data_IF_182962349657
#
_entry.id   IF_182962349657
#
_cell.length_a   1.000
_cell.length_b   1.000
_cell.length_c   1.000
_cell.angle_alpha   90.00
_cell.angle_beta   90.00
_cell.angle_gamma   90.00
#
_symmetry.space_group_name_H-M   'P 1'
#
loop_
_entity.id
_entity.type
_entity.pdbx_description
1 polymer ?
#
# COMPACT_ATOMS: atom_id res chain seq x y z
N UNK A 1 22.63 -1.93 -15.61
CA UNK A 1 22.48 -2.42 -14.25
C UNK A 1 22.62 -1.53 -13.29
N UNK A 2 21.09 -1.35 -12.60
CA UNK A 2 20.80 0.12 -11.54
C UNK A 2 19.62 -0.40 -10.64
N UNK A 3 19.49 -0.89 -9.67
CA UNK A 3 18.56 -1.48 -8.95
C UNK A 3 18.71 -0.39 -8.23
N UNK A 4 17.31 0.75 -8.22
CA UNK A 4 16.77 1.41 -7.78
C UNK A 4 15.79 0.98 -6.35
N UNK A 5 16.33 0.13 -5.80
CA UNK A 5 15.36 -0.29 -4.61
C UNK A 5 15.78 0.75 -3.70
N UNK A 6 15.48 1.96 -3.88
CA UNK A 6 15.55 2.73 -2.09
C UNK A 6 14.90 2.53 -1.19
N UNK A 7 16.05 1.76 0.26
CA UNK A 7 15.23 1.43 1.06
C UNK A 7 15.85 2.80 1.89
N UNK A 8 14.43 3.10 1.78
CA UNK A 8 14.06 4.40 2.23
C UNK A 8 14.27 4.74 4.13
N UNK A 9 15.10 4.92 4.84
CA UNK A 9 14.72 5.10 6.12
C UNK A 9 13.77 5.98 6.74
N UNK A 10 12.69 5.38 6.60
CA UNK A 10 11.66 5.76 7.74
C UNK A 10 11.90 5.61 8.99
N UNK A 11 12.95 6.44 9.15
CA UNK A 11 13.20 7.09 10.59
C UNK A 11 13.70 8.52 10.70
N UNK A 12 12.44 9.37 11.18
CA UNK A 12 12.28 10.72 12.02
C UNK A 12 11.57 11.62 11.47
N UNK A 13 11.53 11.79 9.95
CA UNK A 13 10.84 13.62 9.36
C UNK A 13 9.80 13.32 8.35
N UNK A 14 9.01 12.42 8.37
CA UNK A 14 7.59 12.07 8.32
C UNK A 14 6.78 12.37 9.02
N UNK A 15 6.81 12.46 10.36
CA UNK A 15 5.86 12.58 11.25
C UNK A 15 5.18 14.21 11.40
N UNK A 16 4.66 15.06 10.10
CA UNK A 16 4.30 15.78 9.83
C UNK A 16 2.89 15.99 9.04
N UNK A 17 2.66 15.12 8.41
CA UNK A 17 1.58 14.90 8.10
C UNK A 17 1.11 13.43 8.72
N UNK A 18 0.27 13.23 9.63
CA UNK A 18 -0.09 12.31 10.40
C UNK A 18 -1.45 11.89 9.43
N UNK A 19 -1.66 10.59 9.10
CA UNK A 19 -2.84 10.07 8.42
C UNK A 19 -3.49 10.07 9.06
N UNK A 20 -4.68 10.76 9.40
CA UNK A 20 -6.05 10.60 10.42
C UNK A 20 -6.65 9.46 9.64
N UNK A 21 -6.65 8.82 8.84
CA UNK A 21 -7.86 7.71 8.54
C UNK A 21 -7.40 7.10 6.51
N UNK A 22 -8.37 6.46 6.53
CA UNK A 22 -8.65 5.83 5.33
C UNK A 22 -9.71 6.16 4.69
N UNK A 23 -10.04 6.23 3.36
CA UNK A 23 -10.98 6.42 2.32
C UNK A 23 -10.68 5.28 1.26
N UNK A 24 -12.07 4.94 0.89
CA UNK A 24 -12.32 4.04 -0.30
C UNK A 24 -13.37 4.31 -1.32
N UNK A 25 -13.82 4.27 -2.19
CA UNK A 25 -15.13 3.71 -2.99
C UNK A 25 -15.70 2.50 -2.64
N UNK A 26 -16.93 2.41 -1.91
CA UNK A 26 -17.51 0.98 -1.70
C UNK A 26 -17.82 -0.15 -2.48
N UNK A 27 -17.70 0.74 -4.19
CA UNK A 27 -17.97 -0.63 -5.14
C UNK A 27 -16.54 -0.92 -5.40
N UNK A 28 -15.44 -0.36 -5.19
CA UNK A 28 -14.44 -1.17 -5.60
C UNK A 28 -13.82 -1.78 -4.08
N UNK A 29 -13.76 -1.37 -2.78
CA UNK A 29 -14.14 -2.22 -1.69
C UNK A 29 -14.91 -3.97 -2.31
N UNK A 30 -16.07 -4.16 -2.22
CA UNK A 30 -16.71 -5.23 -2.49
C UNK A 30 -15.96 -5.90 -4.13
N UNK A 31 -15.73 -5.24 -4.65
CA UNK A 31 -14.92 -5.76 -5.96
C UNK A 31 -13.62 -6.90 -5.73
N UNK A 32 -12.82 -5.41 -4.57
CA UNK A 32 -11.85 -6.26 -4.17
C UNK A 32 -12.03 -7.30 -2.75
N UNK A 33 -12.96 -6.89 -2.16
CA UNK A 33 -13.42 -8.64 -1.41
C UNK A 33 -13.74 -9.73 -2.54
N UNK A 34 -14.39 -9.72 -3.29
CA UNK A 34 -14.98 -10.73 -4.02
C UNK A 34 -13.83 -11.32 -5.33
N UNK A 35 -12.82 -10.22 -5.25
CA UNK A 35 -11.51 -10.90 -6.32
C UNK A 35 -10.52 -11.72 -5.59
N UNK A 36 -10.04 -10.76 -4.41
CA UNK A 36 -8.79 -10.92 -3.58
C UNK A 36 -8.82 -11.73 -1.91
N UNK A 37 -10.75 -11.44 -1.72
CA UNK A 37 -11.01 -11.90 -0.26
C UNK A 37 -10.14 -10.74 0.82
N UNK A 38 -10.36 -9.65 0.40
CA UNK A 38 -9.36 -8.66 1.47
C UNK A 38 -10.49 -7.54 1.58
N UNK A 39 -10.54 -7.27 2.83
CA UNK A 39 -11.54 -5.68 2.78
C UNK A 39 -10.49 -4.55 3.40
N UNK A 40 -10.79 -3.13 2.79
CA UNK A 40 -10.28 -2.07 2.57
C UNK A 40 -10.63 -1.97 4.30
N UNK A 41 -11.27 -1.67 4.70
CA UNK A 41 -11.24 -1.38 6.34
C UNK A 41 -10.63 -2.56 7.43
N UNK A 42 -10.06 -3.21 6.99
CA UNK A 42 -8.92 -4.29 7.53
C UNK A 42 -7.19 -3.54 7.37
N UNK A 43 -7.44 -2.28 6.47
CA UNK A 43 -6.03 -1.72 6.22
C UNK A 43 -5.39 -1.29 7.47
N UNK A 44 -5.82 -0.45 8.32
CA UNK A 44 -5.93 0.05 9.41
C UNK A 44 -4.91 -1.28 10.37
N UNK A 45 -4.82 -2.86 10.26
CA UNK A 45 -4.14 -3.86 10.72
C UNK A 45 -3.25 -3.58 10.02
N UNK A 46 -2.86 -2.90 8.94
CA UNK A 46 -1.34 -3.12 7.66
C UNK A 46 -0.23 -2.67 9.05
N UNK A 47 0.82 -3.54 8.32
CA UNK A 47 2.38 -3.08 9.38
C UNK A 47 2.53 -2.20 8.44
N UNK A 48 2.04 -0.87 7.89
CA UNK A 48 2.83 0.31 7.29
C UNK A 48 4.13 0.71 8.29
N UNK A 49 4.86 0.44 9.18
CA UNK A 49 5.66 1.00 9.84
C UNK A 49 7.15 0.19 8.91
N UNK A 50 6.88 -0.89 9.07
CA UNK A 50 7.46 -1.99 8.49
C UNK A 50 7.38 -2.30 6.86
N UNK A 51 6.28 -1.35 6.22
CA UNK A 51 6.13 -1.92 5.15
C UNK A 51 7.30 -0.90 3.86
N UNK A 52 7.23 -1.52 2.48
CA UNK A 52 7.98 -0.60 1.87
C UNK A 52 7.26 0.20 1.01
N UNK A 53 7.24 1.16 0.75
CA UNK A 53 5.79 2.11 0.28
C UNK A 53 6.98 2.46 -1.28
N UNK A 54 6.56 2.15 -2.11
CA UNK A 54 6.99 2.78 -4.04
C UNK A 54 6.13 3.04 -4.45
N UNK A 55 6.89 4.00 -5.64
CA UNK A 55 5.47 5.00 -6.66
C UNK A 55 4.81 3.99 -7.57
N UNK A 56 3.76 4.20 -7.72
CA UNK A 56 3.41 3.36 -8.88
C UNK A 56 3.45 3.53 -10.43
N UNK A 57 4.59 3.33 -11.00
CA UNK A 57 4.54 4.38 -11.97
C UNK A 57 4.34 3.24 -13.38
N UNK A 58 3.42 2.30 -13.20
CA UNK A 58 2.67 1.60 -14.47
C UNK A 58 2.06 1.99 -15.57
N UNK A 59 1.51 3.05 -14.96
CA UNK A 59 0.04 3.89 -15.39
C UNK A 59 0.24 5.27 -14.96
N UNK A 60 0.08 6.35 -15.73
CA UNK A 60 -0.16 7.55 -15.41
C UNK A 60 -1.50 7.91 -15.18
N UNK A 61 -1.92 7.52 -14.04
CA UNK A 61 -3.26 7.87 -13.29
C UNK A 61 -3.11 9.70 -13.52
N UNK A 62 -4.10 10.17 -13.65
CA UNK A 62 -4.28 11.91 -13.30
C UNK A 62 -3.64 11.80 -11.67
N UNK A 63 -3.52 11.08 -11.00
CA UNK A 63 -3.03 11.26 -9.39
C UNK A 63 -1.40 10.49 -9.46
N UNK A 64 -1.08 10.54 -8.28
CA UNK A 64 -0.12 10.00 -7.73
C UNK A 64 -0.19 8.85 -7.06
N UNK A 65 -0.38 7.68 -7.08
CA UNK A 65 -0.18 5.86 -6.29
C UNK A 65 1.34 5.51 -5.81
N UNK A 66 0.65 4.95 -5.22
CA UNK A 66 1.62 4.32 -4.35
C UNK A 66 0.89 3.16 -4.14
N UNK A 67 2.54 1.82 -3.94
CA UNK A 67 2.17 0.63 -3.59
C UNK A 67 2.99 0.12 -2.25
N UNK A 68 1.93 -0.20 -1.17
CA UNK A 68 2.77 -0.47 0.09
C UNK A 68 2.77 -2.06 0.35
N UNK A 69 4.25 -2.39 0.46
CA UNK A 69 4.16 -3.76 0.63
C UNK A 69 4.59 -4.52 2.10
N UNK A 70 3.96 -5.57 2.87
CA UNK A 70 3.90 -5.16 4.16
C UNK A 70 2.89 -6.73 4.21
N UNK A 71 2.87 -6.83 5.23
CA UNK A 71 1.65 -7.99 6.31
C UNK A 71 0.71 -7.01 6.82
N UNK A 72 -0.63 -8.32 6.42
CA UNK A 72 -1.41 -7.97 6.90
C UNK A 72 -2.32 -9.07 7.99
N UNK A 73 -2.12 -9.37 9.17
CA UNK A 73 -2.19 -10.48 10.39
C UNK A 73 -1.48 -11.83 9.46
N UNK A 74 -0.33 -10.99 9.74
CA UNK A 74 0.79 -12.41 9.00
C UNK A 74 0.83 -12.45 7.34
N UNK A 75 -0.04 -12.33 7.06
CA UNK A 75 -0.07 -12.47 5.19
C UNK A 75 0.38 -11.25 4.20
N UNK A 76 1.64 -11.66 3.68
CA UNK A 76 2.36 -10.92 3.18
C UNK A 76 1.27 -10.07 1.88
N UNK A 77 0.83 -8.94 1.77
CA UNK A 77 0.29 -8.26 1.03
C UNK A 77 0.58 -6.90 -0.40
N UNK A 78 -0.35 -6.60 -0.56
CA UNK A 78 0.30 -4.98 -1.68
C UNK A 78 -0.96 -4.09 -1.45
N UNK A 79 -0.78 -2.76 -1.01
CA UNK A 79 -1.71 -1.87 -0.51
C UNK A 79 -1.10 -0.97 -1.82
N UNK A 80 -2.37 -0.73 -2.76
CA UNK A 80 -2.70 0.10 -3.86
C UNK A 80 -3.10 1.30 -3.20
N UNK A 81 -2.65 2.67 -2.69
CA UNK A 81 -3.86 3.82 -2.64
C UNK A 81 -2.85 5.21 -3.35
N UNK A 82 -3.40 6.13 -3.04
CA UNK A 82 -2.95 7.89 -3.35
C UNK A 82 -3.36 8.40 -1.70
N UNK A 83 -2.50 9.50 -1.98
CA UNK A 83 -2.37 10.47 -0.77
C UNK A 83 -3.29 11.26 -1.04
N UNK A 84 -4.19 11.99 -0.08
CA UNK A 84 -4.98 12.85 -0.33
C UNK A 84 -5.18 13.47 0.94
N UNK A 85 -4.48 14.61 1.03
CA UNK A 85 -4.24 15.53 2.13
C UNK A 85 -3.50 14.37 3.56
N UNK A 86 -4.25 14.21 4.19
CA UNK A 86 -4.45 13.34 5.47
C UNK A 86 -4.92 12.40 5.32
N UNK A 87 -5.66 11.72 4.09
CA UNK A 87 -6.48 10.81 4.10
C UNK A 87 -5.58 10.10 2.83
N UNK A 88 -5.40 8.89 3.06
CA UNK A 88 -4.43 7.81 2.27
C UNK A 88 -6.67 6.87 1.23
N UNK A 89 -6.26 7.11 0.36
CA UNK A 89 -7.24 6.60 -0.33
C UNK A 89 -7.52 5.44 -0.99
N UNK A 90 -7.58 4.39 -0.67
CA UNK A 90 -7.26 2.79 -0.91
C UNK A 90 -8.20 2.51 -2.01
N UNK A 91 -7.70 2.19 -2.96
CA UNK A 91 -7.54 1.81 -4.38
C UNK A 91 -7.54 -0.16 -4.41
N UNK A 92 -6.88 -0.64 -3.65
CA UNK A 92 -6.45 -2.14 -3.91
C UNK A 92 -6.06 -2.65 -2.78
N UNK A 93 -6.62 -3.81 -2.52
CA UNK A 93 -5.75 -4.75 -1.65
C UNK A 93 -5.44 -6.08 -1.70
N UNK A 94 -4.24 -6.71 -1.56
CA UNK A 94 -4.46 -8.09 -2.12
C UNK A 94 -3.72 -8.69 -1.47
N UNK A 95 -3.13 -9.99 -1.90
CA UNK A 95 -1.56 -10.74 -1.44
C UNK A 95 -1.09 -10.25 -2.23
N UNK A 96 0.50 -10.31 -1.79
CA UNK A 96 1.85 -10.05 -2.67
C UNK A 96 1.96 -11.25 -3.74
N UNK A 97 2.38 -11.44 -4.57
CA UNK A 97 2.71 -12.40 -5.52
C UNK A 97 3.66 -12.96 -4.81
N UNK A 98 4.19 -14.09 -5.78
CA UNK A 98 6.08 -14.70 -5.35
C UNK A 98 6.90 -14.26 -5.66
N UNK A 99 6.81 -13.39 -6.84
CA UNK A 99 7.95 -12.18 -7.23
C UNK A 99 7.99 -11.00 -6.40
N UNK A 100 6.53 -10.35 -6.29
CA UNK A 100 6.80 -9.23 -5.45
C UNK A 100 7.18 -9.70 -4.15
N UNK A 101 7.07 -10.97 -2.99
CA UNK A 101 7.55 -11.18 -2.15
C UNK A 101 9.40 -11.37 -2.08
N UNK A 102 9.73 -11.59 -3.20
CA UNK A 102 10.92 -12.47 -3.30
C UNK A 102 11.95 -10.73 -3.38
N UNK A 103 10.74 -10.33 -4.23
CA UNK A 103 11.76 -8.61 -4.86
C UNK A 103 12.04 -7.70 -3.37
N UNK A 104 10.78 -7.81 -2.06
CA UNK A 104 10.93 -6.91 -1.62
C UNK A 104 10.84 -7.47 -0.04
N UNK A 105 11.34 -8.81 0.32
CA UNK A 105 11.77 -9.72 1.39
C UNK A 105 10.95 -9.84 2.47
N UNK A 106 9.07 -10.23 1.97
CA UNK A 106 8.22 -10.35 2.58
C UNK A 106 8.02 -12.15 2.25
#
# INVERSE_FOLDING_TARGET
>A
MHMFTLRWPMRREMRRMEIFGYEWDEAKRALSIAKHGFDFGEVNAFGWTDSIVVPDERTEYGEPRFRAYGYLRGTACVVVFTRRGQLNRIISLRRANARERERHGL
#
